data_IF_246010080971
#
_entry.id   IF_246010080971
#
_cell.length_a   1.000
_cell.length_b   1.000
_cell.length_c   1.000
_cell.angle_alpha   90.00
_cell.angle_beta   90.00
_cell.angle_gamma   90.00
#
_symmetry.space_group_name_H-M   'P 1'
#
loop_
_entity.id
_entity.type
_entity.pdbx_description
1 polymer ?
#
# COMPACT_ATOMS: atom_id res chain seq x y z
N UNK A 1 -35.32 81.74 -4.14
CA UNK A 1 -34.38 80.40 -5.21
C UNK A 1 -34.07 79.39 -4.89
N UNK A 2 -32.77 79.71 -3.63
CA UNK A 2 -31.96 78.96 -3.70
C UNK A 2 -32.55 77.26 -2.40
N UNK A 3 -33.91 77.87 -1.84
CA UNK A 3 -34.46 76.91 -0.73
C UNK A 3 -34.82 75.96 -1.78
N UNK A 4 -35.75 75.93 -2.69
CA UNK A 4 -35.94 75.22 -3.77
C UNK A 4 -34.73 74.09 -4.75
N UNK A 5 -33.94 74.74 -4.61
CA UNK A 5 -32.35 73.81 -5.16
C UNK A 5 -32.08 72.95 -4.10
N UNK A 6 -31.94 73.45 -3.18
CA UNK A 6 -31.08 72.76 -2.13
C UNK A 6 -31.70 71.49 -1.55
N UNK A 7 -33.81 71.50 -1.93
CA UNK A 7 -34.47 70.25 -1.28
C UNK A 7 -34.50 69.45 -2.86
N UNK A 8 -34.34 70.01 -3.89
CA UNK A 8 -33.66 68.85 -5.08
C UNK A 8 -32.56 68.13 -5.06
N UNK A 9 -31.52 68.82 -4.41
CA UNK A 9 -30.28 68.73 -4.36
C UNK A 9 -30.75 66.94 -3.41
N UNK A 10 -30.67 67.35 -2.11
CA UNK A 10 -31.48 66.95 -0.71
C UNK A 10 -31.71 65.64 -1.24
N UNK A 11 -32.92 65.59 -1.85
CA UNK A 11 -33.95 65.00 -2.98
C UNK A 11 -33.11 63.52 -3.76
N UNK A 12 -31.96 64.40 -4.44
CA UNK A 12 -31.65 63.16 -5.43
C UNK A 12 -30.06 62.42 -4.46
N UNK A 13 -29.91 63.33 -3.38
CA UNK A 13 -29.08 61.99 -2.37
C UNK A 13 -29.29 61.27 -2.30
N UNK A 14 -30.87 61.30 -1.28
CA UNK A 14 -31.60 60.73 -0.87
C UNK A 14 -32.07 58.95 -1.35
N UNK A 15 -32.03 59.51 -2.96
CA UNK A 15 -32.60 58.68 -3.84
C UNK A 15 -31.44 57.63 -4.48
N UNK A 16 -29.92 57.91 -4.27
CA UNK A 16 -28.90 57.31 -4.77
C UNK A 16 -28.27 56.07 -3.53
N UNK A 17 -28.62 56.41 -2.81
CA UNK A 17 -28.45 55.63 -1.34
C UNK A 17 -29.02 53.90 -1.53
N UNK A 18 -29.68 53.76 -2.18
CA UNK A 18 -30.78 52.17 -2.28
C UNK A 18 -30.11 51.40 -3.31
N UNK A 19 -28.56 51.78 -4.10
CA UNK A 19 -28.21 50.45 -5.19
C UNK A 19 -27.06 49.80 -4.54
N UNK A 20 -27.23 49.19 -3.49
CA UNK A 20 -26.39 48.35 -2.75
C UNK A 20 -27.09 47.42 -3.52
N UNK A 21 -26.22 46.79 -4.61
CA UNK A 21 -25.99 45.55 -5.20
C UNK A 21 -26.42 44.63 -4.36
N UNK A 22 -27.45 43.81 -4.44
CA UNK A 22 -27.83 42.67 -3.96
C UNK A 22 -27.13 41.36 -4.40
N UNK A 23 -25.85 41.58 -4.15
CA UNK A 23 -25.20 39.91 -3.88
C UNK A 23 -26.16 38.78 -3.85
N UNK A 24 -26.83 38.59 -4.25
CA UNK A 24 -27.62 37.05 -4.51
C UNK A 24 -26.85 36.10 -3.37
N UNK A 25 -26.48 36.69 -2.18
CA UNK A 25 -26.25 35.26 -0.90
C UNK A 25 -27.48 34.58 -1.00
N UNK A 26 -27.25 33.27 -1.85
CA UNK A 26 -28.17 32.09 -1.29
C UNK A 26 -28.46 32.43 0.48
N UNK A 27 -29.28 33.08 0.92
CA UNK A 27 -29.84 32.79 2.22
C UNK A 27 -30.65 31.30 2.72
N UNK A 28 -29.55 30.71 2.69
CA UNK A 28 -30.42 28.94 3.28
C UNK A 28 -30.50 29.02 4.61
N UNK A 29 -32.06 28.83 4.87
CA UNK A 29 -32.46 28.70 6.25
C UNK A 29 -31.58 28.08 7.00
N UNK A 30 -31.14 28.28 8.11
CA UNK A 30 -30.09 27.79 9.25
C UNK A 30 -30.49 26.58 9.47
N UNK A 31 -31.61 25.46 9.05
CA UNK A 31 -31.82 24.77 9.16
C UNK A 31 -31.46 23.81 7.60
N UNK A 32 -31.48 24.54 7.17
CA UNK A 32 -31.43 23.60 5.70
C UNK A 32 -29.84 23.80 5.43
N UNK A 33 -29.24 24.74 6.18
CA UNK A 33 -27.18 24.63 6.33
C UNK A 33 -27.33 24.03 7.41
N UNK A 34 -27.64 23.14 8.27
CA UNK A 34 -27.42 22.48 9.13
C UNK A 34 -27.75 20.96 8.33
N UNK A 35 -28.99 20.65 7.75
CA UNK A 35 -28.76 19.32 6.98
C UNK A 35 -27.79 19.32 5.83
N UNK A 36 -27.47 19.95 4.96
CA UNK A 36 -26.63 20.47 4.47
C UNK A 36 -25.05 19.99 4.79
N UNK A 37 -24.72 20.84 5.62
CA UNK A 37 -23.46 20.28 6.82
C UNK A 37 -23.14 19.03 6.73
N UNK A 38 -24.64 18.34 7.45
CA UNK A 38 -24.69 17.20 8.09
C UNK A 38 -23.99 16.30 7.02
N UNK A 39 -25.04 16.66 5.46
CA UNK A 39 -24.89 15.34 4.19
C UNK A 39 -23.39 15.22 3.64
N UNK A 40 -23.00 16.81 3.78
CA UNK A 40 -21.83 16.62 3.40
C UNK A 40 -20.15 15.89 4.10
N UNK A 41 -20.69 16.12 5.35
CA UNK A 41 -19.92 15.38 6.55
C UNK A 41 -20.23 14.17 6.43
N UNK A 42 -21.36 13.51 6.12
CA UNK A 42 -21.67 11.54 5.89
C UNK A 42 -20.80 11.49 4.54
N UNK A 43 -21.27 11.84 3.54
CA UNK A 43 -20.36 11.67 2.01
C UNK A 43 -18.66 12.25 2.33
N UNK A 44 -18.22 13.08 3.25
CA UNK A 44 -16.56 12.80 3.01
C UNK A 44 -16.26 11.91 3.93
N UNK A 45 -16.95 11.34 5.60
CA UNK A 45 -17.00 10.31 5.93
C UNK A 45 -17.10 8.70 5.17
N UNK A 46 -17.95 8.44 4.31
CA UNK A 46 -18.40 7.33 3.40
C UNK A 46 -16.90 7.20 2.33
N UNK A 47 -16.60 8.72 1.87
CA UNK A 47 -15.28 8.60 0.77
C UNK A 47 -14.31 8.19 1.37
N UNK A 48 -13.90 9.02 2.38
CA UNK A 48 -12.85 8.29 3.63
C UNK A 48 -12.80 7.05 3.70
N UNK A 49 -13.58 5.93 3.53
CA UNK A 49 -14.17 4.86 4.54
C UNK A 49 -13.77 3.87 2.88
N UNK A 50 -14.47 4.37 1.92
CA UNK A 50 -14.16 3.71 0.42
C UNK A 50 -12.30 3.76 0.37
N UNK A 51 -11.77 4.66 0.79
CA UNK A 51 -10.43 5.03 0.39
C UNK A 51 -9.76 3.79 1.32
N UNK A 52 -10.13 4.05 2.52
CA UNK A 52 -9.21 2.73 3.54
C UNK A 52 -9.50 1.56 3.21
N UNK A 53 -10.92 1.03 2.66
CA UNK A 53 -10.73 -0.39 2.22
C UNK A 53 -10.22 -0.57 1.06
N UNK A 54 -9.52 0.27 0.29
CA UNK A 54 -9.14 0.08 -1.36
C UNK A 54 -7.80 -0.57 -1.15
N UNK A 55 -7.36 -2.32 -1.82
CA UNK A 55 -6.28 -2.38 -1.86
C UNK A 55 -5.87 -2.88 -2.98
N UNK A 56 -4.51 -2.27 -3.19
CA UNK A 56 -4.15 -2.68 -4.22
C UNK A 56 -2.65 -3.84 -4.58
N UNK A 57 -2.52 -4.98 -5.50
CA UNK A 57 -2.04 -5.56 -5.57
C UNK A 57 -1.44 -5.32 -6.61
N UNK A 58 0.23 -5.54 -6.57
CA UNK A 58 1.07 -5.09 -7.37
C UNK A 58 0.86 -6.48 -9.12
N UNK A 59 1.30 -6.29 -9.88
CA UNK A 59 1.40 -7.14 -10.78
C UNK A 59 2.45 -8.63 -10.53
N UNK A 60 2.55 -9.15 -10.90
CA UNK A 60 3.28 -10.98 -10.48
C UNK A 60 2.86 -11.26 -8.93
N UNK A 61 2.64 -10.14 -8.31
CA UNK A 61 2.07 -11.26 -6.73
C UNK A 61 0.50 -11.36 -6.70
N UNK A 62 0.36 -11.67 -5.74
CA UNK A 62 -0.80 -12.26 -4.98
C UNK A 62 -0.75 -12.34 -3.10
N UNK A 63 -2.20 -12.44 -2.84
CA UNK A 63 -2.59 -11.73 -1.60
C UNK A 63 -2.99 -12.35 -1.24
N UNK A 64 -2.58 -13.16 0.38
CA UNK A 64 -3.15 -13.83 1.38
C UNK A 64 -4.23 -13.11 2.36
N UNK A 65 -5.67 -13.18 2.90
CA UNK A 65 -5.94 -12.43 3.49
C UNK A 65 -6.04 -13.18 4.77
N UNK A 66 -5.51 -12.44 6.01
CA UNK A 66 -5.77 -12.81 7.53
C UNK A 66 -6.95 -11.89 7.86
N UNK A 67 -7.32 -12.83 8.09
CA UNK A 67 -8.65 -12.31 9.02
C UNK A 67 -8.76 -12.14 10.67
N UNK A 68 -8.97 -11.13 11.46
CA UNK A 68 -8.65 -11.48 13.05
C UNK A 68 -10.01 -12.09 13.49
N UNK A 69 -10.89 -12.24 13.18
CA UNK A 69 -12.26 -12.73 13.60
C UNK A 69 -12.11 -14.73 12.99
N UNK A 70 -11.63 -14.36 11.93
CA UNK A 70 -11.97 -16.21 10.98
C UNK A 70 -10.88 -16.24 10.56
N UNK A 71 -9.13 -16.11 10.70
CA UNK A 71 -8.01 -16.58 10.51
C UNK A 71 -7.65 -16.56 9.16
N UNK A 72 -7.40 -17.32 8.27
CA UNK A 72 -6.53 -17.29 6.73
C UNK A 72 -7.60 -17.88 6.44
N UNK A 73 -7.64 -16.71 4.95
CA UNK A 73 -8.98 -17.35 4.38
C UNK A 73 -8.41 -18.32 3.16
N UNK A 74 -9.16 -19.15 2.23
CA UNK A 74 -8.06 -20.04 1.20
C UNK A 74 -8.27 -19.08 0.06
N UNK A 75 -9.66 -18.26 0.11
CA UNK A 75 -9.15 -17.79 -1.80
C UNK A 75 -7.84 -17.01 -1.09
N UNK A 76 -7.52 -16.38 -2.30
CA UNK A 76 -6.11 -15.42 -2.63
C UNK A 76 -6.39 -14.80 -3.35
N UNK A 77 -6.05 -13.43 -3.10
CA UNK A 77 -6.34 -12.47 -4.15
C UNK A 77 -4.98 -12.05 -5.19
N UNK A 78 -5.95 -11.76 -6.47
CA UNK A 78 -4.75 -12.20 -7.67
C UNK A 78 -4.53 -10.17 -8.02
N UNK A 79 -3.40 -10.15 -8.74
CA UNK A 79 -2.88 -9.13 -9.12
C UNK A 79 -4.64 -7.95 -9.22
N UNK A 80 -4.65 -6.62 -8.98
CA UNK A 80 -5.52 -5.46 -8.89
C UNK A 80 -6.17 -5.01 -8.19
N UNK A 81 -7.30 -4.08 -7.88
CA UNK A 81 -7.75 -3.64 -7.07
C UNK A 81 -8.62 -4.18 -6.38
N UNK A 82 -8.69 -4.31 -4.87
CA UNK A 82 -9.72 -4.97 -4.24
C UNK A 82 -9.95 -4.44 -3.05
N UNK A 83 -11.13 -4.95 -2.44
CA UNK A 83 -11.99 -4.32 -1.52
C UNK A 83 -11.28 -5.02 -0.18
N UNK A 84 -10.60 -4.73 1.33
CA UNK A 84 -10.35 -5.31 2.37
C UNK A 84 -10.74 -4.36 3.02
N UNK A 85 -11.77 -4.97 4.36
CA UNK A 85 -12.32 -4.42 5.52
C UNK A 85 -10.69 -3.81 6.16
N UNK A 86 -10.29 -3.14 7.43
CA UNK A 86 -9.63 -2.80 8.44
C UNK A 86 -9.38 -3.08 9.19
N UNK A 87 -10.22 -4.49 9.18
CA UNK A 87 -9.78 -5.74 10.60
C UNK A 87 -9.37 -7.18 9.53
N UNK A 88 -8.83 -6.69 8.09
CA UNK A 88 -8.16 -7.45 7.73
C UNK A 88 -7.55 -7.47 6.94
N UNK A 89 -5.75 -8.48 6.90
CA UNK A 89 -4.43 -7.80 6.46
C UNK A 89 -3.96 -8.63 5.50
N UNK A 90 -3.40 -8.38 4.45
CA UNK A 90 -3.11 -8.58 3.17
C UNK A 90 -1.46 -8.62 3.01
N UNK A 91 -1.07 -10.00 3.11
CA UNK A 91 0.08 -9.92 3.22
C UNK A 91 0.53 -10.62 1.29
N UNK A 92 1.09 -9.91 1.00
CA UNK A 92 1.81 -10.20 -0.84
C UNK A 92 3.12 -11.39 -0.67
N UNK A 93 2.57 -12.12 -1.34
CA UNK A 93 3.56 -13.10 -1.97
C UNK A 93 3.69 -13.42 -3.58
N UNK A 94 5.38 -13.71 -3.99
CA UNK A 94 5.57 -13.43 -5.85
C UNK A 94 5.14 -14.42 -5.93
N UNK A 95 4.53 -14.66 -6.99
CA UNK A 95 3.67 -15.71 -7.93
C UNK A 95 4.54 -15.77 -9.67
N UNK A 96 5.31 -14.74 -9.81
CA UNK A 96 6.25 -14.53 -10.76
C UNK A 96 7.13 -14.87 -10.48
N UNK A 97 8.37 -15.32 -11.83
CA UNK A 97 9.04 -16.02 -11.75
C UNK A 97 10.78 -14.54 -10.41
N UNK A 98 10.58 -15.16 -9.44
CA UNK A 98 11.65 -14.20 -8.84
C UNK A 98 12.94 -15.08 -8.72
N UNK A 99 14.38 -14.13 -9.24
CA UNK A 99 15.82 -14.61 -9.12
C UNK A 99 16.25 -14.19 -8.05
N UNK A 100 17.11 -14.50 -7.28
CA UNK A 100 17.89 -14.48 -5.93
C UNK A 100 18.98 -14.44 -6.62
N UNK A 101 20.09 -13.62 -6.10
CA UNK A 101 21.10 -13.97 -7.04
C UNK A 101 22.33 -13.60 -4.97
N UNK A 102 23.21 -15.16 -4.89
CA UNK A 102 24.21 -14.37 -3.32
C UNK A 102 25.51 -14.82 -4.14
N UNK A 103 26.21 -13.62 -4.31
CA UNK A 103 27.01 -13.51 -4.90
C UNK A 103 28.08 -12.59 -3.71
N UNK A 104 29.56 -12.73 -4.09
CA UNK A 104 30.37 -11.63 -3.42
C UNK A 104 30.20 -10.66 -3.73
N UNK A 105 30.10 -9.21 -2.88
CA UNK A 105 30.61 -8.01 -2.94
C UNK A 105 31.69 -7.82 -3.93
N UNK A 106 31.48 -7.11 -5.23
CA UNK A 106 32.18 -6.37 -6.36
C UNK A 106 32.97 -5.48 -5.16
N UNK A 107 33.29 -4.96 -4.61
CA UNK A 107 33.86 -4.14 -4.13
C UNK A 107 33.26 -2.40 -3.53
N UNK A 108 32.01 -2.78 -4.13
CA UNK A 108 31.13 -1.11 -3.91
C UNK A 108 30.57 -1.43 -2.14
N UNK A 109 30.99 -0.24 -1.77
CA UNK A 109 30.85 -0.18 -0.34
C UNK A 109 29.43 -0.44 0.28
N UNK A 110 27.91 -0.25 -0.20
CA UNK A 110 27.65 -0.70 -0.11
C UNK A 110 26.13 -1.97 -0.51
N UNK A 111 26.80 -2.82 -1.41
CA UNK A 111 27.18 -3.80 -1.61
C UNK A 111 27.68 -4.63 -0.48
N UNK A 112 26.49 -5.81 0.61
CA UNK A 112 27.07 -6.87 1.41
C UNK A 112 27.03 -8.21 0.57
N UNK A 113 28.20 -8.31 0.98
CA UNK A 113 28.94 -9.86 0.46
C UNK A 113 27.75 -11.09 1.28
N UNK A 114 27.02 -11.51 0.26
CA UNK A 114 25.64 -12.17 0.28
C UNK A 114 26.56 -13.97 0.19
N UNK A 115 27.67 -13.93 -0.43
CA UNK A 115 28.05 -15.50 -0.91
C UNK A 115 28.17 -16.15 -0.16
N UNK A 116 28.23 -17.89 -0.28
CA UNK A 116 27.76 -18.81 0.33
C UNK A 116 29.56 -19.33 0.59
N UNK A 117 29.46 -19.58 1.49
CA UNK A 117 30.89 -20.22 2.00
C UNK A 117 30.73 -21.73 2.20
N UNK A 118 31.47 -22.73 1.89
CA UNK A 118 31.35 -24.07 2.03
C UNK A 118 32.58 -24.68 2.35
N UNK A 119 32.54 -25.95 2.64
CA UNK A 119 33.75 -26.63 3.26
C UNK A 119 33.94 -27.48 2.45
N UNK A 120 35.41 -28.21 1.29
CA UNK A 120 35.57 -28.93 0.44
C UNK A 120 35.92 -30.08 1.23
N UNK A 121 36.05 -31.07 0.90
CA UNK A 121 36.30 -32.67 1.34
C UNK A 121 37.51 -32.53 1.93
N UNK A 122 38.71 -31.99 1.44
CA UNK A 122 39.71 -31.25 2.00
C UNK A 122 40.02 -30.38 3.43
N UNK A 123 38.74 -29.95 3.42
CA UNK A 123 38.64 -28.82 4.63
C UNK A 123 38.57 -27.59 3.99
N UNK A 124 39.09 -27.41 2.97
CA UNK A 124 39.54 -26.48 2.22
C UNK A 124 38.08 -25.13 2.20
N UNK A 125 38.06 -24.10 2.32
CA UNK A 125 36.60 -22.91 2.76
C UNK A 125 36.98 -22.32 1.37
N UNK A 126 35.60 -22.50 0.51
CA UNK A 126 35.75 -22.31 -0.74
C UNK A 126 34.26 -21.11 -0.48
N UNK A 127 34.61 -20.13 -1.70
CA UNK A 127 33.17 -19.01 -1.81
C UNK A 127 32.66 -19.52 -2.94
N UNK A 128 31.46 -19.40 -2.95
CA UNK A 128 30.44 -19.69 -3.76
C UNK A 128 29.60 -19.06 -4.59
N UNK A 129 29.45 -18.15 -5.77
CA UNK A 129 28.55 -17.87 -6.44
C UNK A 129 26.89 -18.59 -6.65
N UNK A 130 25.89 -18.27 -5.60
CA UNK A 130 24.60 -19.22 -6.35
C UNK A 130 23.51 -17.99 -7.01
N UNK A 131 22.76 -18.67 -7.99
CA UNK A 131 21.86 -18.29 -8.15
C UNK A 131 20.86 -18.77 -8.57
N UNK A 132 20.05 -18.68 -8.12
CA UNK A 132 18.36 -19.76 -7.78
C UNK A 132 16.97 -18.85 -8.39
N UNK A 133 16.12 -19.60 -8.94
CA UNK A 133 15.50 -19.28 -9.60
C UNK A 133 14.19 -19.87 -9.09
N UNK A 134 13.20 -19.22 -8.21
CA UNK A 134 11.96 -19.84 -7.91
C UNK A 134 10.46 -18.86 -8.18
N UNK A 135 9.44 -19.68 -7.53
CA UNK A 135 8.00 -18.68 -8.01
C UNK A 135 6.70 -19.61 -7.33
N UNK A 136 6.39 -19.24 -6.28
CA UNK A 136 5.45 -19.17 -5.11
C UNK A 136 4.01 -19.76 -6.05
N UNK A 137 3.50 -20.73 -6.03
CA UNK A 137 2.26 -21.25 -6.75
C UNK A 137 1.01 -20.91 -5.59
N UNK A 138 0.44 -20.16 -6.13
CA UNK A 138 -1.01 -18.83 -5.78
C UNK A 138 -1.69 -20.06 -5.02
N UNK A 139 -2.33 -21.07 -5.51
CA UNK A 139 -3.21 -21.90 -4.91
C UNK A 139 -2.64 -22.77 -3.18
N UNK A 140 -1.43 -22.48 -3.13
CA UNK A 140 -0.42 -22.97 -1.69
C UNK A 140 -0.24 -22.06 -0.85
N UNK A 141 -0.26 -20.98 -1.66
CA UNK A 141 -0.23 -19.76 -0.99
C UNK A 141 -0.64 -19.26 1.12
N UNK A 142 -2.11 -19.52 0.48
CA UNK A 142 -2.45 -19.99 2.42
C UNK A 142 -1.57 -20.98 3.31
N UNK A 143 -1.34 -22.07 2.73
CA UNK A 143 -0.99 -23.34 3.60
C UNK A 143 0.79 -22.49 4.00
N UNK A 144 1.22 -21.37 3.01
CA UNK A 144 2.75 -21.39 2.91
C UNK A 144 2.55 -20.29 4.06
N UNK A 145 1.63 -18.97 3.89
CA UNK A 145 1.23 -18.38 5.09
C UNK A 145 1.14 -18.96 6.64
N UNK A 146 0.33 -20.00 6.20
CA UNK A 146 0.09 -20.69 7.80
C UNK A 146 1.49 -21.41 8.45
N UNK A 147 2.27 -21.95 7.18
CA UNK A 147 3.04 -22.65 7.79
C UNK A 147 4.42 -22.12 7.93
N UNK A 148 4.67 -20.63 7.83
CA UNK A 148 5.49 -19.96 7.96
C UNK A 148 4.94 -18.22 9.13
N UNK A 149 3.96 -18.63 9.51
CA UNK A 149 3.51 -17.92 10.79
C UNK A 149 3.22 -16.54 10.00
N UNK A 150 2.85 -16.16 8.58
CA UNK A 150 2.37 -15.02 7.86
C UNK A 150 3.49 -13.91 7.96
N UNK A 151 5.37 -14.49 8.17
CA UNK A 151 6.24 -14.11 7.39
C UNK A 151 6.11 -13.18 6.34
N UNK A 152 6.42 -12.64 5.90
CA UNK A 152 6.81 -11.67 4.36
C UNK A 152 7.36 -12.93 3.52
N UNK A 153 7.61 -13.11 2.30
CA UNK A 153 8.48 -13.58 1.46
C UNK A 153 10.17 -13.56 1.38
N UNK A 154 10.16 -12.53 1.51
CA UNK A 154 11.86 -11.90 1.69
C UNK A 154 12.31 -12.38 3.04
N UNK A 155 11.60 -12.25 4.29
CA UNK A 155 11.99 -13.02 5.67
C UNK A 155 12.25 -14.77 5.27
N UNK A 156 11.45 -15.33 4.28
CA UNK A 156 11.38 -17.02 3.67
C UNK A 156 12.57 -17.39 3.14
N UNK A 157 12.61 -16.08 2.22
CA UNK A 157 13.81 -16.11 1.40
C UNK A 157 15.12 -16.12 1.94
N UNK A 158 15.48 -15.37 3.11
CA UNK A 158 16.80 -14.96 3.42
C UNK A 158 16.67 -16.01 4.51
N UNK A 159 15.78 -16.71 5.16
CA UNK A 159 16.06 -17.87 6.22
C UNK A 159 15.85 -19.30 5.82
N UNK A 160 14.65 -19.34 4.81
CA UNK A 160 14.68 -21.28 4.61
C UNK A 160 15.46 -21.15 3.51
N UNK A 161 14.88 -20.44 2.20
CA UNK A 161 15.66 -21.03 0.90
C UNK A 161 17.33 -20.43 0.73
N UNK A 162 17.44 -19.99 1.39
CA UNK A 162 19.45 -19.60 2.06
C UNK A 162 20.15 -20.43 2.61
N UNK A 163 19.32 -21.17 3.39
CA UNK A 163 19.93 -22.37 4.55
C UNK A 163 19.60 -23.91 3.64
N UNK A 164 18.43 -23.84 3.02
CA UNK A 164 18.13 -25.23 1.99
C UNK A 164 18.79 -25.00 1.11
N UNK A 165 19.51 -24.11 0.02
CA UNK A 165 20.41 -23.76 -0.60
C UNK A 165 21.81 -24.01 -0.16
N UNK A 166 22.20 -23.30 1.25
CA UNK A 166 23.55 -23.78 1.62
C UNK A 166 23.74 -25.15 1.89
N UNK A 167 22.41 -25.75 2.66
CA UNK A 167 22.67 -27.40 2.66
C UNK A 167 22.79 -27.52 1.40
N UNK A 168 22.61 -28.08 0.34
CA UNK A 168 22.43 -28.46 -1.16
C UNK A 168 24.10 -28.25 -1.51
N UNK A 169 24.37 -26.88 -1.26
CA UNK A 169 25.64 -27.15 -2.31
C UNK A 169 26.97 -26.94 -1.13
N UNK A 170 26.59 -27.51 0.26
CA UNK A 170 27.81 -28.05 1.10
C UNK A 170 27.37 -29.96 1.28
N UNK A 171 26.27 -30.03 0.50
CA UNK A 171 26.27 -31.86 0.20
C UNK A 171 27.24 -31.94 -1.29
N UNK A 172 27.01 -31.27 -2.21
CA UNK A 172 27.63 -31.20 -3.21
C UNK A 172 28.87 -31.49 -3.32
N UNK A 173 29.62 -30.04 -2.56
CA UNK A 173 31.27 -29.91 -2.28
C UNK A 173 31.75 -31.10 -1.15
N UNK A 174 31.23 -31.31 -0.65
CA UNK A 174 31.93 -32.42 0.36
C UNK A 174 31.43 -33.90 -0.29
N UNK A 175 31.04 -34.09 -1.01
CA UNK A 175 31.25 -35.43 -1.80
C UNK A 175 32.46 -35.31 -2.95
N UNK A 176 32.49 -34.10 -3.49
CA UNK A 176 33.73 -33.87 -4.58
C UNK A 176 35.03 -33.37 -3.84
#
# INVERSE_FOLDING_TARGET
>A
NDIKQYKLWKKSMSSSKSDTKDNGGFKMNQKQLMGTIWVTVAFVVVMLLVYMCTYRIGPGFAGVIYNANGGVQEDTLSQGWHVVFPWQSVIEYPVSTETVSYSKSNGNKDSKDTSINVNTKDGKQVNVDVNYTYRMDQTLLPQIFTNFRGRKYTDIEDTIMKNAMYQAVNEVTSQH
#
